data_IF_797640114871
#
_entry.id   IF_797640114871
#
_cell.length_a   1.000
_cell.length_b   1.000
_cell.length_c   1.000
_cell.angle_alpha   90.00
_cell.angle_beta   90.00
_cell.angle_gamma   90.00
#
_symmetry.space_group_name_H-M   'P 1'
#
loop_
_entity.id
_entity.type
_entity.pdbx_description
1 polymer ?
#
# COMPACT_ATOMS: atom_id res chain seq x y z
N UNK A 1 -9.79 -57.37 56.15
CA UNK A 1 -10.51 -57.29 57.43
C UNK A 1 -10.81 -55.98 57.42
N UNK A 2 -12.14 -55.51 57.17
CA UNK A 2 -13.52 -55.61 57.58
C UNK A 2 -13.88 -54.32 58.98
N UNK A 3 -14.76 -54.01 59.14
CA UNK A 3 -15.74 -53.35 58.24
C UNK A 3 -15.87 -52.16 58.86
N UNK A 4 -17.55 -51.56 57.65
CA UNK A 4 -18.90 -50.72 58.40
C UNK A 4 -18.87 -49.56 57.87
N UNK A 5 -19.71 -50.04 56.90
CA UNK A 5 -21.10 -49.54 56.83
C UNK A 5 -22.07 -47.83 56.53
N UNK A 6 -22.51 -47.92 55.62
CA UNK A 6 -23.70 -46.82 55.19
C UNK A 6 -24.71 -46.38 55.71
N UNK A 7 -25.67 -46.06 56.46
CA UNK A 7 -26.62 -45.81 57.08
C UNK A 7 -27.06 -45.04 56.13
N UNK A 8 -28.59 -45.32 55.98
CA UNK A 8 -29.92 -44.67 55.06
C UNK A 8 -30.22 -44.12 54.01
N UNK A 9 -31.18 -44.23 53.19
CA UNK A 9 -32.61 -44.42 53.16
C UNK A 9 -33.60 -42.93 53.25
N UNK A 10 -34.45 -43.38 52.03
CA UNK A 10 -35.33 -42.08 52.03
C UNK A 10 -35.98 -41.74 50.36
N UNK A 11 -36.76 -42.96 49.56
CA UNK A 11 -38.47 -42.72 49.72
C UNK A 11 -38.77 -41.79 48.80
N UNK A 12 -39.64 -41.46 47.83
CA UNK A 12 -40.70 -42.38 47.54
C UNK A 12 -41.49 -42.56 46.45
N UNK A 13 -42.88 -42.94 45.67
CA UNK A 13 -43.69 -42.67 44.84
C UNK A 13 -43.26 -42.14 43.15
N UNK A 14 -43.99 -42.65 42.44
CA UNK A 14 -45.27 -44.49 41.91
C UNK A 14 -46.23 -43.61 41.21
N UNK A 15 -46.26 -44.43 39.81
CA UNK A 15 -47.33 -44.56 39.02
C UNK A 15 -47.38 -43.08 37.37
N UNK A 16 -47.21 -43.94 36.31
CA UNK A 16 -48.29 -44.68 35.50
C UNK A 16 -49.40 -43.77 35.18
N UNK A 17 -49.95 -43.23 34.34
CA UNK A 17 -49.95 -44.05 32.73
C UNK A 17 -49.95 -43.88 31.62
N UNK A 18 -50.16 -44.11 30.22
CA UNK A 18 -50.58 -43.70 28.82
C UNK A 18 -51.42 -42.66 28.18
N UNK A 19 -51.16 -41.81 27.72
CA UNK A 19 -52.63 -41.27 26.51
C UNK A 19 -51.60 -41.46 25.46
N UNK A 20 -51.54 -41.85 24.42
CA UNK A 20 -51.52 -41.93 22.86
C UNK A 20 -51.71 -40.80 22.37
N UNK A 21 -51.28 -40.37 21.45
CA UNK A 21 -51.45 -38.80 20.37
C UNK A 21 -49.91 -38.65 19.93
N UNK A 22 -49.93 -39.30 18.40
CA UNK A 22 -48.89 -38.84 17.54
C UNK A 22 -49.16 -37.49 16.92
N UNK A 23 -47.55 -36.79 16.90
CA UNK A 23 -47.06 -36.13 16.24
C UNK A 23 -45.59 -36.24 15.89
N UNK A 24 -45.26 -36.46 14.42
CA UNK A 24 -44.21 -36.68 13.45
C UNK A 24 -43.40 -35.42 13.65
N UNK A 25 -42.14 -36.12 14.10
CA UNK A 25 -40.83 -35.01 14.57
C UNK A 25 -40.21 -35.63 13.18
N UNK A 26 -40.47 -34.57 11.66
CA UNK A 26 -39.79 -35.14 10.79
C UNK A 26 -38.17 -34.46 10.94
N UNK A 27 -37.29 -35.14 11.39
CA UNK A 27 -35.75 -35.20 11.70
C UNK A 27 -35.67 -34.85 10.18
N UNK A 28 -35.75 -33.50 9.50
CA UNK A 28 -34.68 -33.57 8.05
C UNK A 28 -33.37 -33.98 8.50
N UNK A 29 -32.89 -35.11 8.29
CA UNK A 29 -31.45 -35.53 7.69
C UNK A 29 -30.40 -34.31 6.72
N UNK A 30 -30.13 -33.02 7.56
CA UNK A 30 -29.20 -32.32 6.82
C UNK A 30 -27.95 -33.06 6.31
N UNK A 31 -27.10 -32.80 4.96
CA UNK A 31 -26.53 -33.41 4.41
C UNK A 31 -25.30 -33.05 4.92
N UNK A 32 -23.90 -33.38 5.81
CA UNK A 32 -22.81 -33.02 6.62
C UNK A 32 -22.04 -32.40 5.10
N UNK A 33 -22.04 -32.97 4.13
CA UNK A 33 -21.26 -32.62 3.11
C UNK A 33 -21.76 -31.39 2.49
N UNK A 34 -22.98 -30.44 2.75
CA UNK A 34 -23.26 -29.59 1.90
C UNK A 34 -22.35 -28.35 3.41
N UNK A 35 -22.84 -28.41 4.58
CA UNK A 35 -21.82 -27.73 5.64
C UNK A 35 -20.41 -27.86 5.67
N UNK A 36 -19.97 -29.20 5.47
CA UNK A 36 -18.42 -29.06 5.41
C UNK A 36 -18.30 -28.19 3.63
N UNK A 37 -18.93 -28.39 3.05
CA UNK A 37 -18.48 -27.72 1.51
C UNK A 37 -19.02 -25.88 2.02
N UNK A 38 -19.59 -25.67 2.94
CA UNK A 38 -19.95 -24.22 3.41
C UNK A 38 -19.45 -23.34 4.37
N UNK A 39 -18.85 -24.80 5.18
CA UNK A 39 -17.93 -24.48 6.35
C UNK A 39 -16.05 -24.33 5.67
N UNK A 40 -16.14 -24.84 4.64
CA UNK A 40 -14.85 -24.65 3.91
C UNK A 40 -14.49 -23.87 3.02
N UNK A 41 -15.98 -23.40 2.24
CA UNK A 41 -15.62 -22.21 1.51
C UNK A 41 -16.06 -20.46 2.69
N UNK A 42 -16.57 -21.01 3.45
CA UNK A 42 -16.58 -19.71 4.26
C UNK A 42 -15.27 -19.68 5.27
N UNK A 43 -14.51 -20.83 5.56
CA UNK A 43 -12.89 -20.80 6.00
C UNK A 43 -11.73 -20.41 5.19
N UNK A 44 -12.27 -20.73 3.61
CA UNK A 44 -11.27 -20.34 2.56
C UNK A 44 -11.38 -18.67 2.65
N UNK A 45 -12.64 -18.07 2.33
CA UNK A 45 -12.96 -16.63 2.34
C UNK A 45 -12.45 -16.05 3.66
N UNK A 46 -12.75 -16.43 5.14
CA UNK A 46 -12.63 -16.37 6.33
C UNK A 46 -10.79 -15.97 6.18
N UNK A 47 -10.02 -16.95 5.77
CA UNK A 47 -8.40 -17.40 5.25
C UNK A 47 -8.17 -16.38 4.49
N UNK A 48 -8.80 -16.18 3.08
CA UNK A 48 -8.16 -15.33 2.33
C UNK A 48 -8.53 -14.29 2.91
N UNK A 49 -9.22 -13.09 3.58
CA UNK A 49 -9.76 -12.28 3.96
C UNK A 49 -9.16 -11.95 5.10
N UNK A 50 -8.45 -13.25 6.24
CA UNK A 50 -7.45 -12.36 7.21
C UNK A 50 -6.27 -12.07 6.74
N UNK A 51 -6.00 -13.01 6.11
CA UNK A 51 -4.50 -13.04 4.94
C UNK A 51 -4.75 -11.63 3.98
N UNK A 52 -5.46 -11.15 3.64
CA UNK A 52 -5.59 -10.10 2.78
C UNK A 52 -6.05 -8.43 3.60
N UNK A 53 -6.31 -8.68 4.91
CA UNK A 53 -6.54 -7.87 6.10
C UNK A 53 -5.03 -7.57 7.08
N UNK A 54 -4.40 -8.74 7.04
CA UNK A 54 -3.46 -9.17 7.44
C UNK A 54 -2.38 -8.54 6.67
N UNK A 55 -2.40 -9.21 5.56
CA UNK A 55 -1.27 -8.16 4.43
C UNK A 55 -1.91 -6.50 4.78
N UNK A 56 -2.83 -6.00 4.46
CA UNK A 56 -3.49 -4.64 4.84
C UNK A 56 -2.12 -4.01 5.82
N UNK A 57 -2.29 -5.29 7.14
CA UNK A 57 -1.54 -4.85 8.45
C UNK A 57 -0.30 -4.55 8.59
N UNK A 58 0.44 -5.66 7.84
CA UNK A 58 1.59 -5.94 7.38
C UNK A 58 2.68 -5.27 6.85
N UNK A 59 2.29 -4.68 5.72
CA UNK A 59 3.08 -3.56 5.34
C UNK A 59 2.18 -1.85 5.16
N UNK A 60 2.85 -1.03 5.60
CA UNK A 60 2.46 0.47 5.28
C UNK A 60 1.72 0.39 4.10
N UNK A 61 0.55 -0.58 3.70
CA UNK A 61 -0.18 -0.68 2.87
C UNK A 61 -1.05 0.90 2.85
N UNK A 62 -1.74 1.54 2.35
CA UNK A 62 -1.40 2.86 2.35
C UNK A 62 -1.00 4.05 2.51
N UNK A 63 0.55 4.21 2.98
CA UNK A 63 1.54 5.01 3.23
C UNK A 63 2.23 4.63 2.21
N UNK A 64 2.74 3.74 1.53
CA UNK A 64 3.12 3.82 0.27
C UNK A 64 2.50 4.05 -0.98
N UNK A 65 1.18 3.90 -0.79
CA UNK A 65 -0.10 3.92 -1.81
C UNK A 65 -0.58 5.15 -2.93
N UNK A 66 0.09 5.46 -3.73
CA UNK A 66 -0.46 6.56 -4.93
C UNK A 66 -1.50 5.79 -5.13
N UNK A 67 -2.72 6.17 -5.29
CA UNK A 67 -3.48 5.05 -5.95
C UNK A 67 -3.64 5.84 -7.61
N UNK A 68 -3.64 4.58 -8.62
CA UNK A 68 -3.47 5.06 -9.62
C UNK A 68 -5.24 5.68 -10.12
N UNK A 69 -5.60 4.39 -9.89
CA UNK A 69 -7.02 4.40 -10.22
C UNK A 69 -7.72 5.22 -9.14
N UNK A 70 -8.93 6.65 -9.42
CA UNK A 70 -9.02 7.09 -8.63
C UNK A 70 -10.90 6.73 -8.21
N UNK A 71 -11.03 6.04 -6.80
CA UNK A 71 -12.13 5.16 -6.60
C UNK A 71 -13.33 6.00 -6.24
N UNK A 72 -13.00 7.26 -6.11
CA UNK A 72 -13.85 8.72 -5.52
C UNK A 72 -14.09 8.94 -6.89
N UNK A 73 -13.94 8.74 -8.50
CA UNK A 73 -14.29 9.77 -9.60
C UNK A 73 -15.75 9.43 -9.81
N UNK A 74 -16.12 8.29 -9.62
CA UNK A 74 -17.56 8.31 -10.09
C UNK A 74 -18.12 8.76 -8.88
N UNK A 75 -18.32 8.90 -7.37
CA UNK A 75 -18.80 9.49 -6.12
C UNK A 75 -19.00 10.82 -6.48
N UNK A 76 -17.98 11.37 -7.11
CA UNK A 76 -17.92 12.98 -7.40
C UNK A 76 -18.79 13.59 -8.72
N UNK A 77 -18.42 12.37 -10.06
CA UNK A 77 -19.59 13.07 -10.45
C UNK A 77 -21.12 13.06 -10.95
N UNK A 78 -21.42 11.77 -10.04
CA UNK A 78 -22.72 11.76 -9.62
C UNK A 78 -23.52 13.21 -8.74
N UNK A 79 -22.64 13.87 -7.89
CA UNK A 79 -22.51 15.27 -7.30
C UNK A 79 -21.96 16.31 -8.10
N UNK A 80 -22.02 16.95 -9.25
CA UNK A 80 -21.05 17.25 -10.16
C UNK A 80 -20.97 19.34 -9.30
N UNK A 81 -22.13 19.49 -8.94
CA UNK A 81 -22.47 20.92 -8.27
C UNK A 81 -22.01 20.79 -6.40
N UNK A 82 -21.32 20.06 -6.55
CA UNK A 82 -20.86 20.10 -4.94
C UNK A 82 -19.20 20.27 -4.85
N UNK A 83 -18.59 20.47 -6.55
CA UNK A 83 -17.19 20.85 -6.63
C UNK A 83 -17.22 22.43 -6.25
N UNK A 84 -18.06 22.94 -7.19
CA UNK A 84 -17.86 24.53 -6.71
C UNK A 84 -18.62 25.49 -5.19
N UNK A 85 -18.74 24.58 -4.63
CA UNK A 85 -20.05 24.97 -3.35
C UNK A 85 -18.64 24.93 -2.11
N UNK A 86 -18.93 26.10 -1.29
CA UNK A 86 -18.00 26.66 0.01
C UNK A 86 -18.07 25.27 0.72
N UNK A 87 -17.19 25.19 1.00
CA UNK A 87 -16.30 23.73 2.55
C UNK A 87 -17.87 23.14 3.10
N UNK A 88 -18.24 22.39 2.95
CA UNK A 88 -19.94 21.61 3.59
C UNK A 88 -19.77 20.15 3.91
N UNK A 89 -20.38 20.11 4.84
CA UNK A 89 -20.34 18.08 5.33
C UNK A 89 -20.68 17.31 4.17
N UNK A 90 -21.33 17.69 3.32
CA UNK A 90 -21.96 17.01 2.21
C UNK A 90 -20.99 17.06 0.65
N UNK A 91 -19.75 18.08 0.80
CA UNK A 91 -18.18 17.76 -0.13
C UNK A 91 -17.38 17.24 0.32
N UNK A 92 -17.70 16.29 1.58
CA UNK A 92 -16.87 15.63 2.04
C UNK A 92 -16.49 14.18 1.28
N UNK A 93 -15.91 13.55 1.53
CA UNK A 93 -15.39 12.60 0.94
C UNK A 93 -16.11 11.17 1.38
N UNK A 94 -16.58 10.95 3.12
CA UNK A 94 -17.83 10.30 3.50
C UNK A 94 -19.31 10.97 3.20
N UNK A 95 -19.65 12.22 3.35
CA UNK A 95 -21.11 13.14 2.74
C UNK A 95 -21.06 12.40 1.07
N UNK A 96 -20.25 12.44 0.35
CA UNK A 96 -20.61 11.88 -1.29
C UNK A 96 -20.83 10.30 -1.35
N UNK A 97 -19.74 9.96 -0.47
CA UNK A 97 -20.12 8.16 0.15
C UNK A 97 -21.39 7.97 0.22
N UNK A 98 -21.70 8.95 1.23
CA UNK A 98 -23.10 8.55 2.06
C UNK A 98 -24.58 8.94 0.77
N UNK A 99 -23.85 9.90 0.22
CA UNK A 99 -25.63 10.40 -0.87
C UNK A 99 -25.24 9.41 -2.15
N UNK A 100 -23.68 8.68 -2.50
CA UNK A 100 -23.97 8.05 -3.52
C UNK A 100 -24.57 6.67 -3.48
N UNK A 101 -24.56 6.41 -1.85
CA UNK A 101 -25.26 5.00 -1.14
C UNK A 101 -26.66 5.24 -1.61
N UNK A 102 -27.07 6.12 -1.07
CA UNK A 102 -28.75 6.55 -0.83
C UNK A 102 -29.09 6.58 -2.43
N UNK A 103 -28.69 7.41 -3.24
CA UNK A 103 -28.71 7.45 -4.80
C UNK A 103 -29.14 6.09 -5.43
N UNK A 104 -27.80 5.35 -5.06
CA UNK A 104 -27.77 3.83 -6.14
C UNK A 104 -27.66 2.71 -4.82
N UNK A 105 -28.41 2.86 -3.80
CA UNK A 105 -28.17 1.64 -3.14
C UNK A 105 -26.85 0.95 -2.68
N UNK A 106 -27.46 0.23 -1.49
CA UNK A 106 -25.76 -0.49 -1.23
C UNK A 106 -24.50 -1.37 -1.76
N UNK A 107 -25.23 -1.70 -3.02
CA UNK A 107 -24.35 -2.61 -3.99
C UNK A 107 -23.78 -1.88 -5.10
N UNK A 108 -23.83 0.10 -4.99
CA UNK A 108 -22.35 1.34 -4.82
C UNK A 108 -21.32 0.34 -4.81
N UNK A 109 -20.92 0.09 -3.54
CA UNK A 109 -19.51 0.03 -2.97
C UNK A 109 -19.07 -1.49 -3.66
N UNK A 110 -19.11 -2.78 -3.85
CA UNK A 110 -19.16 -3.63 -4.19
C UNK A 110 -18.68 -3.34 -5.85
N UNK A 111 -19.73 -2.89 -6.57
CA UNK A 111 -19.85 -2.87 -7.70
C UNK A 111 -18.68 -1.46 -8.37
N UNK A 112 -18.77 -0.99 -7.04
CA UNK A 112 -18.12 0.61 -7.98
C UNK A 112 -16.92 1.29 -7.17
N UNK A 113 -17.04 0.68 -6.06
CA UNK A 113 -15.96 1.16 -5.13
C UNK A 113 -14.88 0.15 -4.88
N UNK A 114 -14.99 -0.92 -4.32
CA UNK A 114 -14.25 -2.14 -4.35
C UNK A 114 -13.31 -2.58 -5.31
N UNK A 115 -13.51 -2.29 -6.89
CA UNK A 115 -12.92 -2.81 -7.84
C UNK A 115 -11.18 -1.89 -7.78
N UNK A 116 -11.54 -0.29 -7.93
CA UNK A 116 -10.85 0.09 -7.68
C UNK A 116 -9.59 0.29 -6.71
N UNK A 117 -10.42 -0.13 -5.01
CA UNK A 117 -9.57 -0.11 -4.08
C UNK A 117 -8.66 -1.43 -3.64
N UNK A 118 -9.17 -2.70 -4.84
CA UNK A 118 -8.60 -3.91 -4.67
C UNK A 118 -7.24 -4.29 -5.65
N UNK A 119 -7.73 -3.12 -6.68
CA UNK A 119 -6.53 -3.03 -8.06
C UNK A 119 -5.51 -2.00 -7.53
N UNK A 120 -5.80 -1.34 -6.56
CA UNK A 120 -4.78 -0.35 -6.22
C UNK A 120 -4.22 -0.92 -4.85
N UNK A 121 -4.52 -1.98 -4.11
CA UNK A 121 -3.89 -2.34 -3.20
C UNK A 121 -3.46 -3.73 -3.81
N UNK A 122 -3.75 -4.39 -4.52
CA UNK A 122 -3.09 -5.30 -5.14
C UNK A 122 -1.43 -5.23 -5.60
N UNK A 123 -1.58 -3.81 -6.82
CA UNK A 123 -0.19 -3.14 -7.31
C UNK A 123 0.92 -3.04 -5.82
N UNK A 124 -0.06 -2.36 -4.73
CA UNK A 124 0.85 -1.76 -3.58
C UNK A 124 1.35 -3.42 -3.03
N UNK A 125 1.25 -4.07 -3.35
CA UNK A 125 1.43 -5.75 -2.18
C UNK A 125 2.47 -6.30 -3.61
N UNK A 126 2.07 -6.45 -4.65
CA UNK A 126 3.38 -6.43 -5.85
C UNK A 126 4.55 -5.58 -5.53
N UNK A 127 4.53 -4.61 -5.00
CA UNK A 127 5.25 -3.39 -5.10
C UNK A 127 6.23 -4.07 -4.08
N UNK A 128 5.63 -4.12 -2.77
CA UNK A 128 6.35 -4.14 -1.38
C UNK A 128 6.94 -5.67 -1.38
N UNK A 129 6.07 -7.23 -1.52
CA UNK A 129 6.62 -7.98 -1.62
C UNK A 129 7.26 -8.20 -2.74
N UNK A 130 8.02 -7.87 -4.04
CA UNK A 130 8.59 -7.63 -5.22
C UNK A 130 10.24 -6.90 -4.38
N UNK A 131 9.71 -5.60 -3.81
CA UNK A 131 10.77 -5.24 -2.71
C UNK A 131 12.16 -5.85 -1.98
N UNK A 132 10.71 -6.80 -0.99
CA UNK A 132 11.32 -7.50 -0.25
C UNK A 132 12.00 -8.68 -0.55
N UNK A 133 11.77 -9.20 -1.57
CA UNK A 133 12.16 -10.36 -2.15
C UNK A 133 13.51 -9.90 -2.83
N UNK A 134 13.59 -9.00 -3.73
CA UNK A 134 14.74 -8.47 -4.19
C UNK A 134 16.01 -8.16 -3.51
N UNK A 135 15.27 -7.26 -2.10
CA UNK A 135 16.13 -6.91 -1.13
C UNK A 135 16.64 -7.89 -0.50
N UNK A 136 16.26 -9.06 -0.19
CA UNK A 136 16.67 -10.23 0.44
C UNK A 136 17.46 -10.85 -0.39
N UNK A 137 17.32 -11.27 -1.45
CA UNK A 137 18.67 -12.04 -2.73
C UNK A 137 19.42 -11.25 -2.67
N UNK A 138 19.96 -9.40 -2.70
CA UNK A 138 20.80 -8.72 -3.08
C UNK A 138 21.69 -8.53 -1.35
N UNK A 139 20.74 -8.47 -0.49
CA UNK A 139 21.29 -8.84 1.59
C UNK A 139 20.51 -9.71 2.14
N UNK A 140 21.64 -10.43 2.10
CA UNK A 140 21.21 -12.29 3.06
C UNK A 140 20.63 -11.59 4.40
N UNK A 141 21.11 -10.41 5.24
CA UNK A 141 20.72 -10.22 6.64
C UNK A 141 19.34 -9.59 6.80
N UNK A 142 18.53 -9.79 5.19
CA UNK A 142 16.96 -9.47 5.28
C UNK A 142 16.49 -10.80 4.85
N UNK A 143 17.24 -11.86 4.34
CA UNK A 143 16.44 -13.35 4.13
C UNK A 143 16.31 -13.53 5.80
N UNK A 144 16.88 -13.36 6.04
CA UNK A 144 16.57 -14.06 8.03
C UNK A 144 15.86 -14.00 8.87
N UNK A 145 15.07 -12.75 8.43
CA UNK A 145 14.00 -12.47 8.98
C UNK A 145 13.68 -11.77 10.54
N UNK A 146 15.40 -11.63 10.69
CA UNK A 146 15.62 -11.11 12.27
C UNK A 146 14.56 -9.76 12.47
N UNK A 147 14.17 -9.51 13.34
CA UNK A 147 13.21 -8.02 14.22
C UNK A 147 13.84 -7.02 13.81
N UNK A 148 15.28 -6.87 14.04
CA UNK A 148 15.76 -5.51 13.20
C UNK A 148 17.04 -6.48 12.75
N UNK A 149 17.34 -5.47 11.43
CA UNK A 149 18.36 -6.17 10.42
C UNK A 149 19.55 -4.94 10.94
N UNK A 150 21.19 -5.93 11.42
CA UNK A 150 22.07 -5.22 11.34
C UNK A 150 23.27 -6.28 10.86
N UNK A 151 23.82 -5.36 9.95
CA UNK A 151 24.22 -4.26 9.57
C UNK A 151 23.39 -3.97 8.40
N UNK A 152 22.72 -2.44 8.64
CA UNK A 152 21.62 -1.79 7.31
C UNK A 152 21.83 -2.04 5.97
N UNK A 153 21.11 -2.19 5.54
CA UNK A 153 21.26 -2.71 3.89
C UNK A 153 22.05 -1.49 3.23
N UNK A 154 23.02 -1.50 2.34
CA UNK A 154 23.33 -0.43 1.81
C UNK A 154 22.57 0.71 1.05
N UNK A 155 22.76 1.62 0.39
CA UNK A 155 21.97 2.70 0.28
C UNK A 155 22.14 2.21 -1.43
N UNK A 156 22.79 1.48 -2.32
CA UNK A 156 22.84 1.08 -3.41
C UNK A 156 21.61 -0.76 -3.59
N UNK A 157 22.42 -1.29 -2.40
CA UNK A 157 21.48 -2.80 -2.45
C UNK A 157 19.28 -2.04 -2.41
N UNK A 158 19.16 -1.28 -1.56
CA UNK A 158 17.97 -0.90 -1.53
C UNK A 158 17.56 0.08 -2.16
N UNK A 159 18.12 0.95 -3.37
CA UNK A 159 17.89 1.43 -4.76
C UNK A 159 18.19 0.27 -5.47
N UNK A 160 18.79 -0.20 -5.85
CA UNK A 160 18.44 -1.50 -6.86
C UNK A 160 17.06 -2.63 -6.54
N UNK A 161 16.80 -3.03 -5.10
CA UNK A 161 15.57 -3.71 -4.92
C UNK A 161 14.83 -2.70 -4.77
N UNK A 162 14.68 -1.04 -4.55
CA UNK A 162 13.29 -0.39 -4.74
C UNK A 162 13.40 -0.08 -6.57
N UNK A 163 14.26 0.02 -7.61
CA UNK A 163 14.34 -0.10 -8.55
C UNK A 163 13.55 -1.59 -9.50
N UNK A 164 13.98 -2.31 -9.06
CA UNK A 164 13.53 -3.95 -9.58
C UNK A 164 11.89 -4.31 -9.24
N UNK A 165 11.83 -3.63 -8.01
CA UNK A 165 10.18 -3.36 -7.31
C UNK A 165 9.00 -2.50 -7.98
N UNK A 166 10.02 -0.84 -8.32
CA UNK A 166 9.15 -0.41 -9.41
C UNK A 166 9.22 -0.90 -10.63
N UNK A 167 9.97 -1.90 -11.02
CA UNK A 167 9.70 -2.33 -12.56
C UNK A 167 8.32 -3.58 -12.61
N UNK A 168 8.96 -3.87 -11.74
CA UNK A 168 8.00 -5.31 -11.75
C UNK A 168 6.00 -4.68 -11.53
N UNK A 169 6.08 -3.58 -10.30
CA UNK A 169 4.83 -2.65 -10.02
C UNK A 169 4.86 -2.34 -11.20
N UNK A 170 5.48 -1.93 -12.20
CA UNK A 170 5.41 -0.78 -13.62
C UNK A 170 4.55 -1.92 -14.60
N UNK A 171 4.94 -2.96 -14.82
CA UNK A 171 4.13 -4.10 -15.70
C UNK A 171 2.78 -4.60 -15.34
N UNK A 172 2.23 -4.63 -14.05
CA UNK A 172 1.36 -5.14 -13.26
C UNK A 172 0.06 -3.73 -13.51
N UNK A 173 0.78 -2.52 -13.04
CA UNK A 173 0.17 -1.51 -13.04
C UNK A 173 -0.54 -0.89 -14.63
N UNK A 174 0.55 -1.66 -15.46
CA UNK A 174 0.25 -1.35 -16.85
C UNK A 174 -1.50 -1.04 -17.41
N UNK A 175 -2.27 -2.24 -17.65
CA UNK A 175 -3.64 -2.09 -17.56
C UNK A 175 -4.30 -1.26 -16.93
N UNK A 176 -3.91 -0.85 -15.17
CA UNK A 176 -4.81 0.01 -15.03
C UNK A 176 -4.43 1.25 -14.78
N UNK A 177 -3.51 2.00 -15.71
CA UNK A 177 -3.11 2.93 -16.31
C UNK A 177 -3.36 3.37 -17.15
N UNK A 178 -3.75 2.14 -18.49
CA UNK A 178 -4.39 2.45 -19.60
C UNK A 178 -5.76 2.70 -19.40
N UNK A 179 -6.56 1.74 -18.41
CA UNK A 179 -7.86 2.12 -17.78
C UNK A 179 -8.34 4.01 -17.61
N UNK A 180 -7.25 4.09 -16.81
CA UNK A 180 -7.61 5.40 -16.09
C UNK A 180 -7.19 6.44 -17.16
N UNK A 181 -6.55 6.28 -18.06
CA UNK A 181 -6.16 7.47 -18.91
C UNK A 181 -7.57 7.44 -19.93
N UNK A 182 -8.19 6.43 -19.85
CA UNK A 182 -9.56 6.32 -20.89
C UNK A 182 -10.57 6.14 -20.07
N UNK A 183 -10.29 6.64 -18.18
CA UNK A 183 -11.59 6.66 -17.39
C UNK A 183 -12.22 7.36 -17.97
N UNK A 184 -13.62 7.67 -18.18
CA UNK A 184 -14.40 8.84 -18.45
C UNK A 184 -16.06 8.66 -17.56
N UNK A 185 -15.71 9.54 -16.98
CA UNK A 185 -17.00 9.67 -15.88
C UNK A 185 -18.54 9.46 -16.40
N UNK A 186 -18.43 10.07 -17.67
CA UNK A 186 -19.92 9.95 -17.91
C UNK A 186 -20.47 8.92 -18.52
N UNK A 187 -19.50 7.46 -19.29
CA UNK A 187 -19.61 6.21 -19.29
C UNK A 187 -19.99 5.51 -18.83
N UNK A 188 -19.60 5.67 -17.50
CA UNK A 188 -20.50 4.80 -15.93
C UNK A 188 -22.03 5.81 -15.70
N UNK A 189 -21.84 7.00 -15.61
CA UNK A 189 -23.32 7.51 -15.42
C UNK A 189 -24.64 7.40 -16.55
N UNK A 190 -24.06 6.94 -17.93
CA UNK A 190 -25.07 6.52 -18.79
C UNK A 190 -25.55 5.12 -18.83
N UNK A 191 -24.58 4.55 -17.63
CA UNK A 191 -25.58 3.05 -17.60
C UNK A 191 -25.14 2.16 -18.50
N UNK A 192 -23.61 2.59 -19.65
CA UNK A 192 -23.31 1.98 -20.28
C UNK A 192 -22.45 0.43 -19.99
N UNK A 193 -22.08 0.87 -18.64
CA UNK A 193 -21.58 -0.30 -17.67
C UNK A 193 -22.44 -0.13 -16.03
N UNK A 194 -22.68 -1.82 -16.47
CA UNK A 194 -23.18 -2.09 -14.95
C UNK A 194 -22.39 -2.17 -14.22
N UNK A 195 -21.05 -2.41 -14.27
CA UNK A 195 -19.90 -2.30 -12.84
C UNK A 195 -18.62 -2.00 -13.11
N UNK A 196 -18.07 -1.38 -12.14
CA UNK A 196 -16.85 -1.18 -12.42
C UNK A 196 -15.78 -2.19 -13.11
N UNK A 197 -16.31 -3.19 -12.61
CA UNK A 197 -15.71 -4.67 -13.20
C UNK A 197 -16.01 -5.15 -14.85
N UNK A 198 -17.37 -4.68 -15.02
CA UNK A 198 -17.51 -5.23 -15.91
C UNK A 198 -17.08 -3.63 -17.44
N UNK A 199 -16.96 -3.05 -16.73
CA UNK A 199 -16.45 -1.35 -17.28
C UNK A 199 -14.56 -1.70 -17.91
N UNK A 200 -14.40 -2.42 -16.69
CA UNK A 200 -12.92 -2.51 -16.58
C UNK A 200 -12.69 -3.71 -17.83
N UNK A 201 -13.47 -5.05 -17.68
CA UNK A 201 -13.12 -5.89 -18.68
C UNK A 201 -13.64 -5.49 -20.12
N UNK A 202 -14.21 -5.13 -20.61
CA UNK A 202 -14.81 -4.58 -21.53
C UNK A 202 -13.73 -3.63 -22.09
N UNK A 203 -13.33 -2.30 -21.38
CA UNK A 203 -12.05 -1.69 -22.14
C UNK A 203 -10.99 -2.03 -22.61
N UNK A 204 -10.53 -3.00 -21.67
CA UNK A 204 -9.08 -3.50 -21.49
C UNK A 204 -9.07 -4.47 -22.61
N UNK A 205 -10.26 -5.18 -22.96
CA UNK A 205 -10.62 -6.03 -23.97
C UNK A 205 -10.40 -5.16 -25.71
N UNK A 206 -11.53 -4.42 -25.29
CA UNK A 206 -11.00 -3.27 -26.79
C UNK A 206 -9.82 -2.50 -26.72
N UNK A 207 -8.83 -2.09 -25.53
CA UNK A 207 -7.77 -1.21 -25.93
C UNK A 207 -6.31 -2.40 -25.93
N UNK A 208 -6.74 -4.27 -25.71
CA UNK A 208 -5.54 -4.67 -26.06
C UNK A 208 -4.49 -4.84 -25.55
N UNK A 209 -3.86 -5.78 -25.74
CA UNK A 209 -2.55 -6.00 -24.69
C UNK A 209 -1.48 -4.37 -25.49
N UNK A 210 -1.54 -4.34 -26.67
CA UNK A 210 -0.90 -3.50 -27.36
C UNK A 210 -1.11 -2.06 -27.05
N UNK A 211 -2.46 -1.92 -26.75
CA UNK A 211 -2.71 -0.33 -26.37
C UNK A 211 -2.25 -0.03 -24.84
N UNK A 212 -2.31 -1.23 -23.85
CA UNK A 212 -1.72 -1.30 -22.52
C UNK A 212 -0.39 -1.08 -22.75
N UNK A 213 0.19 -1.37 -23.20
CA UNK A 213 1.68 -0.89 -23.49
C UNK A 213 1.98 0.07 -24.12
N UNK A 214 0.94 0.98 -24.78
CA UNK A 214 1.23 2.06 -25.29
C UNK A 214 1.79 3.33 -24.85
N UNK A 215 3.13 3.73 -24.63
CA UNK A 215 3.12 4.86 -23.24
C UNK A 215 3.79 4.19 -21.94
N UNK A 216 3.86 3.15 -22.16
CA UNK A 216 4.32 2.24 -20.91
C UNK A 216 5.73 3.28 -20.62
N UNK A 217 6.90 3.19 -21.14
CA UNK A 217 8.07 3.39 -20.92
C UNK A 217 8.06 4.81 -20.01
N UNK A 218 7.33 5.59 -20.12
CA UNK A 218 7.19 6.36 -19.52
C UNK A 218 6.96 6.58 -17.93
N UNK A 219 5.75 5.62 -18.19
CA UNK A 219 5.34 4.71 -16.40
C UNK A 219 6.33 3.95 -15.82
N UNK A 220 7.37 3.20 -16.58
CA UNK A 220 8.52 2.71 -15.99
C UNK A 220 9.57 3.38 -15.85
N UNK A 221 10.02 5.02 -15.98
CA UNK A 221 10.59 5.43 -16.01
C UNK A 221 10.52 6.10 -14.54
N UNK A 222 9.20 6.89 -14.58
CA UNK A 222 8.42 6.96 -13.12
C UNK A 222 8.68 6.04 -11.97
N UNK A 223 8.02 5.23 -12.24
CA UNK A 223 7.63 3.99 -11.22
C UNK A 223 9.19 3.60 -10.73
N UNK A 224 9.80 3.21 -11.87
CA UNK A 224 11.03 2.16 -11.26
C UNK A 224 11.99 3.42 -10.85
N UNK A 225 12.15 4.86 -11.09
CA UNK A 225 13.09 5.70 -10.32
C UNK A 225 12.77 5.98 -9.19
N UNK A 226 11.09 6.49 -9.39
CA UNK A 226 10.67 6.90 -8.00
C UNK A 226 10.59 5.85 -6.95
N UNK A 227 10.66 4.48 -7.37
CA UNK A 227 10.51 3.92 -6.01
C UNK A 227 12.26 3.51 -5.27
N UNK A 228 12.97 4.00 -6.35
CA UNK A 228 14.58 3.48 -6.17
C UNK A 228 14.77 4.33 -5.27
N UNK A 229 14.69 5.68 -5.47
CA UNK A 229 14.93 6.82 -4.67
C UNK A 229 14.50 6.80 -3.53
N UNK A 230 12.88 6.27 -3.64
CA UNK A 230 12.18 6.45 -2.31
C UNK A 230 12.58 5.16 -0.86
N UNK A 231 12.80 4.09 -1.56
CA UNK A 231 13.33 3.14 -0.33
C UNK A 231 14.58 3.36 0.02
N UNK A 232 15.96 3.80 -1.02
CA UNK A 232 16.91 3.83 -0.74
C UNK A 232 16.80 5.05 0.63
N UNK A 233 16.50 6.37 0.42
CA UNK A 233 16.18 7.65 1.06
C UNK A 233 15.48 7.16 2.62
N UNK A 234 14.35 6.23 2.36
CA UNK A 234 13.46 5.69 3.65
C UNK A 234 14.47 4.65 4.21
N UNK A 235 15.05 3.89 4.14
CA UNK A 235 15.96 3.04 4.70
C UNK A 235 17.10 3.53 4.77
N UNK A 236 17.66 4.17 4.24
CA UNK A 236 19.14 5.68 4.68
C UNK A 236 18.53 5.91 5.87
N UNK A 237 17.40 7.03 6.18
CA UNK A 237 17.23 7.66 7.14
C UNK A 237 16.27 6.89 8.43
N UNK A 238 15.68 6.10 8.04
CA UNK A 238 15.31 4.58 8.98
C UNK A 238 16.34 4.29 9.90
N UNK A 239 17.52 3.76 9.32
CA UNK A 239 18.22 3.13 9.88
C UNK A 239 20.14 3.53 10.33
N UNK A 240 20.57 3.94 8.98
CA UNK A 240 21.81 4.61 8.70
C UNK A 240 21.74 6.08 9.92
N UNK A 241 21.00 6.88 9.56
CA UNK A 241 20.82 7.98 9.86
C UNK A 241 20.62 8.00 11.62
N UNK A 242 19.33 6.84 11.21
CA UNK A 242 18.96 6.96 13.13
C UNK A 242 20.16 6.36 14.36
N UNK A 243 21.07 5.24 13.47
CA UNK A 243 21.87 5.23 14.20
C UNK A 243 23.36 6.11 14.36
N UNK A 244 23.39 6.51 13.63
CA UNK A 244 24.71 7.46 13.22
C UNK A 244 24.32 8.55 14.69
N UNK A 245 22.77 8.88 14.28
CA UNK A 245 22.54 10.19 15.44
C UNK A 245 22.41 9.44 17.05
N UNK A 246 22.15 8.75 17.16
CA UNK A 246 21.85 7.58 18.65
C UNK A 246 23.53 7.52 19.12
N UNK A 247 24.34 7.33 18.34
CA UNK A 247 26.45 6.90 18.62
C UNK A 247 26.63 8.43 18.85
N UNK A 248 26.32 9.50 17.96
CA UNK A 248 26.98 10.60 17.93
C UNK A 248 26.01 11.36 19.16
N UNK A 249 24.81 11.12 19.23
CA UNK A 249 24.15 12.32 20.02
C UNK A 249 24.19 11.71 21.75
N UNK A 250 24.18 10.20 21.90
CA UNK A 250 23.98 9.38 23.24
C UNK A 250 26.05 9.46 23.71
N UNK A 251 26.60 8.94 22.59
CA UNK A 251 28.40 9.21 22.82
C UNK A 251 28.74 10.77 23.44
N UNK A 252 28.24 11.63 22.87
CA UNK A 252 28.77 12.61 23.13
C UNK A 252 28.30 13.11 24.52
N UNK A 253 26.65 13.09 25.16
CA UNK A 253 26.24 13.32 26.35
C UNK A 253 27.45 12.39 27.50
N UNK A 254 27.48 11.20 26.95
CA UNK A 254 27.99 10.50 27.93
C UNK A 254 29.66 10.80 28.23
N UNK A 255 30.26 11.30 27.07
CA UNK A 255 31.79 12.06 27.27
C UNK A 255 31.58 13.21 28.34
N UNK A 256 30.93 13.49 28.68
CA UNK A 256 30.89 14.77 29.64
C UNK A 256 30.21 14.48 30.76
N UNK A 257 29.20 13.21 30.87
CA UNK A 257 28.54 12.42 32.35
C UNK A 257 29.44 11.47 32.85
N UNK A 258 30.59 11.10 32.39
CA UNK A 258 31.75 10.36 32.58
C UNK A 258 32.88 11.00 33.67
N UNK A 259 32.92 11.93 33.42
CA UNK A 259 33.27 12.80 34.40
C UNK A 259 32.93 13.62 36.11
N UNK A 260 31.19 13.25 36.07
CA UNK A 260 30.13 13.24 37.36
C UNK A 260 30.09 12.26 37.76
N UNK A 261 29.79 11.10 37.13
CA UNK A 261 29.01 9.64 37.28
C UNK A 261 29.33 8.71 37.68
N UNK A 262 30.37 7.87 38.93
CA UNK A 262 31.11 6.50 39.28
C UNK A 262 30.15 5.47 39.20
N UNK A 263 28.95 5.10 38.57
CA UNK A 263 28.24 3.76 38.05
C UNK A 263 27.81 4.14 36.54
N UNK A 264 29.05 2.94 35.77
CA UNK A 264 28.71 2.96 34.44
C UNK A 264 27.51 1.77 34.46
N UNK A 265 25.92 2.19 33.84
CA UNK A 265 24.99 0.99 33.83
C UNK A 265 26.22 0.04 32.50
N UNK A 266 26.65 -0.75 32.49
CA UNK A 266 27.41 -1.12 31.99
C UNK A 266 26.54 -3.04 31.33
N UNK A 267 26.37 -2.70 29.73
CA UNK A 267 25.88 -3.70 29.13
C UNK A 267 26.10 -5.30 30.04
N UNK A 268 25.90 -6.65 30.10
CA UNK A 268 26.93 -7.72 30.61
C UNK A 268 27.65 -8.09 29.93
N UNK A 269 27.87 -7.15 28.76
CA UNK A 269 29.29 -7.71 27.52
C UNK A 269 30.32 -6.44 28.20
N UNK A 270 30.18 -5.89 29.56
CA UNK A 270 31.58 -4.94 29.62
C UNK A 270 31.68 -3.76 29.10
N UNK A 271 30.64 -3.29 28.20
CA UNK A 271 30.31 -2.22 26.73
C UNK A 271 29.35 -0.81 27.08
N UNK A 272 29.50 -0.06 27.64
CA UNK A 272 28.78 1.42 27.67
C UNK A 272 27.12 0.97 26.82
N UNK A 273 26.13 0.61 27.49
CA UNK A 273 24.51 0.56 27.39
C UNK A 273 24.47 2.13 27.13
N UNK A 274 23.31 2.45 25.79
CA UNK A 274 22.65 3.04 25.66
C UNK A 274 21.25 2.79 25.11
N UNK A 275 20.45 3.40 26.31
CA UNK A 275 19.02 3.45 25.82
C UNK A 275 18.66 4.68 24.97
N UNK A 276 18.28 4.67 24.07
CA UNK A 276 17.39 6.18 23.21
C UNK A 276 16.31 5.55 23.77
N UNK A 277 15.44 7.22 23.77
CA UNK A 277 14.58 7.67 23.68
C UNK A 277 13.20 6.87 23.47
N UNK A 278 12.30 6.08 23.45
CA UNK A 278 11.24 5.99 23.03
C UNK A 278 11.02 6.46 21.92
N UNK A 279 10.57 7.96 22.04
CA UNK A 279 10.03 8.51 20.63
C UNK A 279 10.94 8.69 19.54
N UNK A 280 12.46 8.43 19.84
CA UNK A 280 13.54 8.73 18.50
C UNK A 280 13.12 7.56 17.06
N UNK A 281 12.70 6.57 17.64
CA UNK A 281 12.64 5.89 16.27
C UNK A 281 11.30 6.04 15.46
N UNK A 282 9.96 6.34 16.02
CA UNK A 282 8.72 6.36 15.85
C UNK A 282 9.18 7.90 14.76
N UNK A 283 10.11 9.29 15.20
CA UNK A 283 10.40 10.48 14.71
C UNK A 283 11.21 10.31 13.60
N UNK A 284 12.06 8.98 13.52
CA UNK A 284 12.96 9.20 12.72
C UNK A 284 12.24 8.33 11.53
N UNK A 285 11.46 7.30 11.94
CA UNK A 285 10.69 6.65 10.91
C UNK A 285 9.87 7.50 10.14
N UNK A 286 8.51 8.86 10.98
CA UNK A 286 8.02 10.01 10.28
C UNK A 286 9.04 10.56 9.53
N UNK A 287 10.19 10.82 9.52
CA UNK A 287 10.85 11.71 9.01
C UNK A 287 11.43 10.73 7.45
N UNK A 288 12.02 10.10 8.03
CA UNK A 288 11.62 8.48 6.77
C UNK A 288 11.04 8.85 5.86
N UNK A 289 10.03 8.81 6.18
CA UNK A 289 8.60 9.06 5.19
C UNK A 289 8.54 10.12 4.56
N UNK A 290 8.60 11.35 5.39
CA UNK A 290 8.36 12.85 4.56
C UNK A 290 9.65 12.99 3.82
N UNK A 291 10.32 12.59 3.85
CA UNK A 291 11.76 12.75 3.61
C UNK A 291 12.06 11.96 1.95
N UNK A 292 11.59 11.02 2.24
CA UNK A 292 11.48 9.80 0.83
C UNK A 292 10.47 10.28 -0.05
N UNK A 293 8.95 10.40 0.56
CA UNK A 293 8.00 11.23 -0.40
C UNK A 293 8.89 12.41 -1.23
N UNK A 294 9.40 13.52 -0.40
CA UNK A 294 9.66 14.36 -1.32
C UNK A 294 11.13 14.06 -1.86
N UNK A 295 11.55 13.50 -1.77
CA UNK A 295 13.19 13.00 -2.80
C UNK A 295 12.25 11.81 -4.06
N UNK A 296 11.12 11.21 -3.66
CA UNK A 296 10.39 10.45 -4.62
C UNK A 296 9.74 11.06 -5.67
N UNK A 297 9.02 12.66 -5.01
CA UNK A 297 8.29 13.54 -5.84
C UNK A 297 9.37 14.32 -6.66
N UNK A 298 10.38 14.64 -6.28
CA UNK A 298 11.47 15.40 -7.20
C UNK A 298 11.57 14.62 -8.79
N UNK A 299 11.94 13.66 -8.53
CA UNK A 299 11.83 12.19 -9.82
C UNK A 299 10.63 12.19 -10.79
N UNK A 300 9.28 11.73 -9.90
CA UNK A 300 8.04 11.85 -10.26
C UNK A 300 7.56 12.88 -11.27
N UNK A 301 7.44 13.96 -10.25
CA UNK A 301 6.73 15.04 -10.93
C UNK A 301 6.90 15.72 -12.10
N UNK A 302 8.40 15.73 -12.83
CA UNK A 302 8.54 15.94 -13.93
C UNK A 302 8.39 15.26 -15.11
N UNK A 303 8.46 13.91 -14.60
CA UNK A 303 7.98 12.75 -15.62
C UNK A 303 6.51 12.62 -15.75
N UNK A 304 5.76 13.04 -14.61
CA UNK A 304 4.57 12.77 -14.86
C UNK A 304 3.90 14.28 -15.39
N UNK A 305 4.95 15.29 -15.40
CA UNK A 305 4.54 16.03 -16.20
C UNK A 305 4.54 16.08 -17.62
N UNK A 306 5.91 15.21 -18.29
CA UNK A 306 5.66 14.80 -19.77
C UNK A 306 4.84 13.95 -19.97
N UNK A 307 4.48 12.79 -18.91
CA UNK A 307 3.71 11.13 -19.12
C UNK A 307 2.43 11.94 -19.38
N UNK A 308 1.86 13.06 -18.86
CA UNK A 308 0.24 13.58 -19.09
C UNK A 308 0.07 14.50 -20.22
N UNK A 309 1.62 14.54 -20.73
CA UNK A 309 1.22 15.40 -22.83
C UNK A 309 0.94 14.07 -23.32
N UNK A 310 2.03 13.36 -23.08
CA UNK A 310 1.87 12.01 -24.11
C UNK A 310 0.47 10.96 -24.02
N UNK A 311 -0.16 10.76 -22.36
CA UNK A 311 -1.21 9.95 -22.34
C UNK A 311 -2.61 11.11 -23.16
N UNK A 312 -2.68 12.45 -23.00
CA UNK A 312 -3.35 13.36 -23.71
C UNK A 312 -3.73 13.05 -24.40
N UNK A 313 -2.66 12.24 -25.64
CA UNK A 313 -2.96 11.60 -27.29
C UNK A 313 -3.12 10.16 -27.40
N UNK A 314 -3.07 9.38 -26.32
CA UNK A 314 -3.18 8.12 -26.07
C UNK A 314 -4.13 7.40 -26.96
N UNK A 315 -5.97 8.19 -27.16
CA UNK A 315 -6.91 7.97 -27.77
C UNK A 315 -6.93 7.90 -29.10
N UNK A 316 -6.31 9.00 -29.19
CA UNK A 316 -5.88 9.26 -31.09
C UNK A 316 -4.71 8.24 -31.02
N UNK A 317 -3.66 7.58 -30.65
CA UNK A 317 -2.66 7.01 -31.23
C UNK A 317 -3.35 5.45 -31.02
N UNK A 318 -3.93 4.98 -30.35
CA UNK A 318 -5.12 3.74 -30.70
C UNK A 318 -5.79 3.74 -31.70
N UNK A 319 -6.74 5.10 -31.43
CA UNK A 319 -7.51 5.09 -33.21
C UNK A 319 -6.60 4.77 -34.79
N UNK A 320 -5.60 5.62 -34.52
CA UNK A 320 -4.25 5.08 -35.64
C UNK A 320 -3.96 3.44 -35.72
N UNK A 321 -3.12 3.09 -34.20
CA UNK A 321 -2.93 2.38 -34.70
C UNK A 321 -3.73 0.76 -34.51
N UNK A 322 -5.10 1.16 -34.53
CA UNK A 322 -5.87 -0.03 -34.98
C UNK A 322 -6.14 -0.32 -35.96
N UNK A 323 -5.69 0.50 -37.25
CA UNK A 323 -6.10 0.72 -38.32
C UNK A 323 -4.58 0.17 -39.19
N UNK A 324 -3.52 0.20 -38.49
CA UNK A 324 -2.63 0.00 -39.17
C UNK A 324 -1.83 -1.80 -38.89
N UNK A 325 -1.89 -2.56 -39.75
CA UNK A 325 -1.22 -3.79 -39.48
C UNK A 325 -0.21 -4.55 -39.27
N UNK A 326 0.74 -3.68 -40.15
CA UNK A 326 2.85 -4.42 -40.18
C UNK A 326 2.83 -3.47 -39.13
N UNK A 327 3.67 -4.32 -38.34
CA UNK A 327 4.83 -4.80 -36.59
C UNK A 327 5.61 -3.02 -37.01
N UNK A 328 6.23 -2.76 -38.14
CA UNK A 328 6.93 -1.67 -38.71
C UNK A 328 6.19 -0.46 -38.63
N UNK A 329 4.95 -0.18 -39.64
CA UNK A 329 4.89 0.93 -39.45
C UNK A 329 4.59 1.54 -38.45
N UNK A 330 3.55 0.33 -37.16
CA UNK A 330 3.49 0.73 -35.64
C UNK A 330 3.89 1.32 -34.99
N UNK A 331 5.92 0.63 -35.53
CA UNK A 331 6.51 1.09 -33.86
C UNK A 331 7.00 2.47 -35.15
N UNK A 332 6.90 2.77 -36.23
CA UNK A 332 7.29 4.21 -36.29
C UNK A 332 6.03 5.35 -35.86
N UNK A 333 5.04 4.93 -35.96
CA UNK A 333 4.20 5.58 -35.00
C UNK A 333 4.12 6.15 -33.34
N UNK A 334 4.69 4.62 -32.88
CA UNK A 334 4.99 5.10 -31.57
C UNK A 334 6.13 6.07 -31.39
N UNK A 335 7.54 5.73 -32.31
CA UNK A 335 8.77 6.80 -32.56
C UNK A 335 8.24 7.47 -32.35
N UNK A 336 7.22 8.20 -33.81
CA UNK A 336 6.77 9.79 -34.07
C UNK A 336 5.75 10.39 -32.96
N UNK A 337 5.13 9.69 -31.93
CA UNK A 337 4.48 10.17 -30.69
C UNK A 337 5.15 10.76 -29.73
N UNK A 338 6.18 9.80 -29.48
CA UNK A 338 7.61 9.75 -28.81
C UNK A 338 8.41 11.62 -29.39
N UNK A 339 8.62 11.51 -30.28
CA UNK A 339 9.21 12.70 -30.87
C UNK A 339 8.42 14.07 -30.82
N UNK A 340 6.81 13.91 -31.27
CA UNK A 340 5.90 14.96 -31.25
C UNK A 340 5.62 15.50 -29.68
N UNK A 341 5.46 14.48 -29.08
CA UNK A 341 5.64 14.37 -27.44
C UNK A 341 6.63 15.81 -26.63
N UNK A 342 8.10 15.47 -27.40
CA UNK A 342 8.72 16.10 -27.16
C UNK A 342 9.05 17.84 -27.71
N UNK A 343 8.78 17.81 -28.60
CA UNK A 343 8.54 18.98 -29.53
C UNK A 343 7.65 19.66 -28.76
N UNK A 344 6.60 19.12 -28.46
CA UNK A 344 5.42 19.93 -27.39
C UNK A 344 5.93 20.24 -25.87
N UNK A 345 6.68 19.34 -25.57
CA UNK A 345 7.40 19.43 -23.93
C UNK A 345 8.22 20.81 -24.39
N UNK A 346 9.30 20.97 -25.58
CA UNK A 346 10.02 22.15 -25.34
C UNK A 346 9.52 23.41 -25.77
N UNK A 347 8.24 23.42 -26.65
CA UNK A 347 7.45 24.48 -26.68
C UNK A 347 6.65 25.16 -25.42
N UNK A 348 6.32 24.24 -24.65
CA UNK A 348 5.71 24.51 -23.21
C UNK A 348 7.15 24.59 -22.26
N UNK A 349 8.03 23.83 -22.49
CA UNK A 349 9.32 24.90 -21.78
C UNK A 349 9.43 26.14 -22.23
N UNK A 350 10.00 26.29 -23.27
CA UNK A 350 9.86 27.55 -23.99
C UNK A 350 9.14 28.62 -23.21
N UNK A 351 7.91 28.96 -23.65
CA UNK A 351 6.84 29.67 -22.86
C UNK A 351 6.80 29.72 -21.25
N UNK A 352 7.67 28.80 -20.16
CA UNK A 352 7.49 29.02 -18.59
C UNK A 352 8.96 29.72 -18.72
N UNK A 353 9.80 29.42 -19.47
CA UNK A 353 10.95 30.44 -19.18
C UNK A 353 12.12 29.50 -18.87
N UNK A 354 11.80 28.08 -18.84
CA UNK A 354 12.83 27.14 -18.93
C UNK A 354 12.05 25.83 -18.82
N UNK A 355 13.43 24.97 -18.94
CA UNK A 355 12.54 23.23 -18.55
C UNK A 355 12.46 23.17 -16.87
N UNK A 356 13.79 24.30 -16.15
CA UNK A 356 13.30 23.44 -14.87
C UNK A 356 11.84 24.35 -14.60
N UNK A 357 12.07 25.10 -14.85
CA UNK A 357 10.61 26.20 -14.03
C UNK A 357 9.29 25.51 -14.56
N UNK A 358 9.31 24.86 -16.09
CA UNK A 358 8.17 24.29 -16.52
C UNK A 358 8.07 22.81 -15.42
N UNK A 359 8.84 21.95 -15.31
CA UNK A 359 8.83 20.74 -15.11
C UNK A 359 8.95 21.07 -13.34
N UNK A 360 9.55 21.97 -12.55
CA UNK A 360 8.99 22.00 -11.60
C UNK A 360 7.81 22.72 -11.10
N UNK A 361 7.10 23.87 -11.91
CA UNK A 361 5.50 24.41 -11.51
C UNK A 361 4.96 23.67 -11.02
N UNK A 362 4.39 24.28 -9.91
CA UNK A 362 3.76 23.77 -8.86
C UNK A 362 4.13 22.39 -7.57
N UNK A 363 5.55 21.97 -7.72
CA UNK A 363 6.32 21.17 -7.32
C UNK A 363 5.72 20.74 -5.80
N UNK A 364 5.85 22.53 -4.75
CA UNK A 364 5.82 22.20 -3.83
C UNK A 364 4.19 21.74 -3.49
N UNK A 365 3.19 22.81 -4.02
CA UNK A 365 2.13 22.55 -3.37
C UNK A 365 1.41 20.44 -3.75
N UNK A 366 1.86 20.40 -4.91
CA UNK A 366 2.12 18.45 -4.97
C UNK A 366 2.47 18.03 -3.97
N UNK A 367 3.96 18.08 -3.22
CA UNK A 367 4.33 18.02 -2.24
C UNK A 367 4.20 17.66 -1.08
N UNK A 368 3.55 19.42 -0.83
CA UNK A 368 2.46 19.30 0.72
C UNK A 368 1.01 18.47 0.62
N UNK A 369 1.24 18.47 -0.33
CA UNK A 369 -0.50 17.99 -0.57
C UNK A 369 -0.46 16.06 -0.57
N UNK A 370 0.98 15.41 -0.69
CA UNK A 370 0.85 13.75 -0.68
C UNK A 370 1.78 13.76 0.53
N UNK A 371 2.63 14.19 1.06
CA UNK A 371 3.28 14.25 2.06
C UNK A 371 2.65 13.90 3.34
N UNK A 372 1.78 14.70 3.90
CA UNK A 372 1.22 14.09 4.86
C UNK A 372 0.19 12.86 5.28
N UNK A 373 -0.37 12.26 3.79
CA UNK A 373 -0.95 10.95 3.44
C UNK A 373 0.11 9.99 3.53
N UNK A 374 1.54 9.85 3.24
CA UNK A 374 2.42 8.82 3.09
C UNK A 374 2.91 8.45 4.84
N UNK A 375 3.34 10.33 5.11
CA UNK A 375 3.73 9.94 6.60
C UNK A 375 2.73 9.51 7.55
N UNK A 376 1.58 9.90 7.53
CA UNK A 376 0.79 9.07 8.57
C UNK A 376 0.43 8.08 8.61
N UNK A 377 -0.11 7.38 7.04
CA UNK A 377 0.39 5.97 6.98
C UNK A 377 1.43 5.03 7.81
N UNK A 378 2.63 5.66 7.42
CA UNK A 378 3.93 5.33 7.97
C UNK A 378 3.68 4.99 9.54
N UNK A 379 3.30 5.95 9.81
CA UNK A 379 3.20 5.89 11.89
C UNK A 379 2.23 5.43 12.27
N UNK A 380 0.58 5.48 11.58
CA UNK A 380 0.04 4.38 11.52
C UNK A 380 0.22 3.04 12.25
N UNK A 381 1.34 2.49 10.85
CA UNK A 381 1.72 1.14 10.61
C UNK A 381 2.59 0.96 11.46
N UNK A 382 3.74 1.75 11.93
CA UNK A 382 4.57 1.70 13.14
C UNK A 382 3.82 1.16 14.56
N UNK A 383 2.66 2.20 14.92
CA UNK A 383 2.29 2.08 16.12
C UNK A 383 1.36 0.95 16.12
N UNK A 384 0.84 0.05 15.53
CA UNK A 384 0.10 -1.03 15.23
C UNK A 384 0.75 -2.07 14.93
N UNK A 385 2.07 -2.24 14.43
CA UNK A 385 2.97 -2.95 14.44
C UNK A 385 3.51 -3.40 16.20
N UNK A 386 3.91 -1.99 16.52
CA UNK A 386 4.39 -1.75 17.79
C UNK A 386 3.38 -2.66 19.06
N UNK A 387 1.82 -2.44 18.56
CA UNK A 387 0.97 -2.42 19.76
C UNK A 387 0.96 -4.10 20.35
N UNK A 388 1.03 -4.96 18.51
CA UNK A 388 0.74 -6.21 18.61
C UNK A 388 2.22 -6.72 18.28
N UNK A 389 2.85 -6.33 18.78
CA UNK A 389 4.76 -6.84 18.95
C UNK A 389 4.59 -7.39 20.47
N UNK A 390 5.46 -8.20 20.76
CA UNK A 390 5.63 -8.64 22.21
C UNK A 390 6.47 -7.56 22.67
N UNK A 391 6.55 -7.26 24.10
CA UNK A 391 7.11 -6.46 24.82
C UNK A 391 8.64 -7.90 25.13
N UNK A 392 8.68 -8.88 24.94
CA UNK A 392 9.80 -9.58 25.42
C UNK A 392 11.08 -9.66 24.43
N UNK A 393 11.11 -9.44 23.60
CA UNK A 393 12.57 -8.72 22.55
C UNK A 393 12.89 -7.69 22.66
N UNK A 394 13.95 -7.17 23.85
CA UNK A 394 15.08 -6.02 23.39
C UNK A 394 15.90 -6.74 22.71
N UNK A 395 16.55 -5.84 21.93
CA UNK A 395 17.87 -6.26 21.11
C UNK A 395 18.83 -5.48 21.42
N UNK A 396 20.36 -5.90 21.12
CA UNK A 396 21.08 -5.08 21.60
C UNK A 396 22.18 -4.85 20.14
N UNK A 397 22.34 -4.02 20.06
CA UNK A 397 23.28 -4.15 18.51
C UNK A 397 24.49 -2.88 19.00
N UNK A 398 24.99 -3.38 18.87
CA UNK A 398 27.05 -3.07 18.86
C UNK A 398 27.30 -2.07 17.72
N UNK A 399 27.71 -0.74 18.18
CA UNK A 399 27.89 0.08 16.83
C UNK A 399 28.85 0.98 17.81
N UNK A 400 30.21 1.24 16.78
CA UNK A 400 31.22 2.31 17.34
C UNK A 400 31.70 2.16 19.20
N UNK A 401 31.67 0.58 19.40
CA UNK A 401 32.09 0.04 21.13
C UNK A 401 31.08 0.50 22.22
N UNK A 402 29.79 0.62 21.65
CA UNK A 402 28.47 0.82 22.32
C UNK A 402 27.74 -0.08 21.75
N UNK A 403 26.96 -0.56 23.49
CA UNK A 403 26.03 -1.56 23.18
C UNK A 403 24.23 -0.54 23.01
N UNK A 404 23.86 -0.41 21.71
CA UNK A 404 22.55 0.24 21.58
C UNK A 404 21.53 -1.24 22.15
N UNK A 405 20.60 -0.47 23.54
CA UNK A 405 19.54 -1.40 23.30
C UNK A 405 18.11 -0.81 22.70
N UNK A 406 17.53 -1.72 21.84
CA UNK A 406 16.45 -1.18 21.21
C UNK A 406 15.25 -2.18 21.91
N UNK A 407 14.05 -1.72 22.29
CA UNK A 407 12.84 -1.98 22.58
C UNK A 407 11.95 -1.74 21.87
#
# INVERSE_FOLDING_TARGET
MASEDTISLGDQVRFDDNVSGAESSKSTRRNPRNDAATGASAAGVRAVSAQMVAFYFRAPVKAFFRTRVDYMAFARAVNPHSAEKRWSLHTTTPGLLVHAVRTYGWRFIPNQLLPPLLANAGIGAVLYTSYLQTLGALYEPVSRSVKRIYPPASPVDTFAAGFAAGTIQSIVAAPLDALQVRLRTSDMLHGQYRSMWHYGQNKLKEIGLRGIFAGWSLSFLRDSFGYAIFFSTFEYIKSQAYYSFVTRYYGSLRGHQLDSLQQPQSSDRGVPLIKPHYSLEPCFLMLAGVVASIAQQAVQHPLSAIQNIHYSRLEYLDHQASLISTKGQMMQVYYSAYRETFKRCKRRAARAGGWRQWLFQGFVGNALRQVPSTSAGLVIFELVRRKYANLADAVYIQKDGYDILLT
#
